data_IF_915267217337
#
_entry.id   IF_915267217337
#
_cell.length_a   1.000
_cell.length_b   1.000
_cell.length_c   1.000
_cell.angle_alpha   90.00
_cell.angle_beta   90.00
_cell.angle_gamma   90.00
#
_symmetry.space_group_name_H-M   'P 1'
#
loop_
_entity.id
_entity.type
_entity.pdbx_description
1 polymer ?
#
# COMPACT_ATOMS: atom_id res chain seq x y z
N UNK A 1 7.80 -6.59 -14.15
CA UNK A 1 8.78 -7.06 -14.11
C UNK A 1 9.41 -7.29 -15.14
N UNK A 2 9.24 -6.31 -16.18
CA UNK A 2 9.85 -5.70 -17.07
C UNK A 2 11.08 -4.83 -17.37
N UNK A 3 10.70 -4.11 -15.66
CA UNK A 3 12.20 -3.12 -15.60
C UNK A 3 13.06 -3.58 -14.01
N UNK A 4 12.33 -4.95 -14.06
CA UNK A 4 13.50 -5.56 -12.41
C UNK A 4 14.32 -6.07 -13.17
N UNK A 5 14.15 -7.48 -14.63
CA UNK A 5 14.89 -8.13 -15.14
C UNK A 5 15.63 -7.28 -15.28
N UNK A 6 16.20 -6.55 -16.44
CA UNK A 6 17.66 -5.89 -16.79
C UNK A 6 18.02 -5.59 -15.34
N UNK A 7 17.68 -5.00 -14.00
CA UNK A 7 18.31 -4.48 -13.37
C UNK A 7 19.19 -5.93 -12.55
N UNK A 8 18.71 -6.73 -12.27
CA UNK A 8 19.31 -7.79 -11.60
C UNK A 8 19.66 -9.11 -12.56
N UNK A 9 19.82 -8.86 -13.97
CA UNK A 9 20.36 -9.48 -14.79
C UNK A 9 21.87 -10.18 -14.66
N UNK A 10 22.84 -9.37 -13.56
CA UNK A 10 23.84 -9.60 -13.27
C UNK A 10 24.11 -10.88 -11.85
N UNK A 11 22.60 -10.94 -11.50
CA UNK A 11 22.73 -12.29 -10.58
C UNK A 11 22.11 -13.78 -11.26
N UNK A 12 21.70 -13.71 -12.46
CA UNK A 12 21.67 -14.87 -13.68
C UNK A 12 20.66 -15.40 -12.83
N UNK A 13 20.75 -17.10 -12.94
CA UNK A 13 19.43 -18.02 -12.15
C UNK A 13 19.89 -17.80 -10.38
N UNK A 14 20.01 -16.86 -9.44
CA UNK A 14 19.53 -16.31 -8.26
C UNK A 14 18.55 -16.04 -7.93
N UNK A 15 17.80 -15.63 -9.38
CA UNK A 15 16.78 -14.74 -8.80
C UNK A 15 15.47 -15.43 -9.97
N UNK A 16 14.34 -15.53 -9.38
CA UNK A 16 13.23 -16.31 -9.46
C UNK A 16 12.25 -15.03 -9.74
N UNK A 17 11.54 -14.87 -11.10
CA UNK A 17 10.67 -13.53 -10.99
C UNK A 17 9.69 -14.34 -11.20
N UNK A 18 8.43 -13.81 -10.74
CA UNK A 18 6.72 -13.96 -10.07
C UNK A 18 5.89 -13.21 -10.46
N UNK A 19 5.33 -13.20 -11.14
CA UNK A 19 4.00 -11.72 -11.37
C UNK A 19 2.78 -12.21 -10.35
N UNK A 20 2.35 -11.77 -9.76
CA UNK A 20 1.34 -12.24 -8.50
C UNK A 20 0.75 -11.48 -7.70
N UNK A 21 -0.03 -11.27 -6.90
CA UNK A 21 -0.58 -11.44 -5.54
C UNK A 21 -0.04 -11.88 -4.39
N UNK A 22 0.17 -11.65 -3.28
CA UNK A 22 0.59 -12.14 -1.81
C UNK A 22 -0.10 -13.54 -1.99
N UNK A 23 -1.22 -13.48 -1.83
CA UNK A 23 -1.98 -14.42 -1.54
C UNK A 23 -1.57 -16.04 -1.97
N UNK A 24 -1.03 -16.03 -2.85
CA UNK A 24 -0.65 -16.84 -3.92
C UNK A 24 1.00 -17.15 -3.51
N UNK A 25 1.36 -16.63 -2.90
CA UNK A 25 2.81 -17.20 -2.12
C UNK A 25 3.03 -18.36 -1.89
N UNK A 26 2.43 -19.20 -1.28
CA UNK A 26 2.55 -20.87 -1.00
C UNK A 26 2.48 -21.51 -1.93
N UNK A 27 1.26 -20.81 -3.13
CA UNK A 27 1.65 -21.92 -4.53
C UNK A 27 2.89 -21.34 -5.48
N UNK A 28 3.56 -20.07 -4.91
CA UNK A 28 4.79 -19.98 -5.65
C UNK A 28 5.43 -20.30 -5.32
N UNK A 29 5.77 -20.49 -3.77
CA UNK A 29 6.87 -21.64 -3.53
C UNK A 29 6.99 -22.79 -3.77
N UNK A 30 5.71 -23.56 -3.75
CA UNK A 30 5.25 -24.91 -3.83
C UNK A 30 6.16 -25.28 -5.73
N UNK A 31 5.24 -23.88 -6.66
CA UNK A 31 6.17 -24.51 -8.00
C UNK A 31 7.42 -24.94 -8.13
N UNK A 32 7.56 -23.60 -7.12
CA UNK A 32 9.37 -23.61 -7.25
C UNK A 32 9.96 -25.15 -6.37
N UNK A 33 9.45 -25.47 -5.86
CA UNK A 33 10.00 -26.76 -4.56
C UNK A 33 10.51 -25.93 -3.58
N UNK A 34 10.10 -24.83 -3.07
CA UNK A 34 10.23 -24.27 -2.17
C UNK A 34 9.35 -24.67 -0.85
N UNK A 35 9.80 -25.61 -0.11
CA UNK A 35 9.29 -26.00 1.15
C UNK A 35 8.91 -24.88 2.31
N UNK A 36 10.33 -23.95 2.84
CA UNK A 36 10.31 -23.72 3.63
C UNK A 36 11.79 -22.43 2.60
N UNK A 37 11.76 -21.08 3.44
CA UNK A 37 12.76 -20.27 2.85
C UNK A 37 13.03 -19.53 3.88
N UNK A 38 14.46 -18.83 3.99
CA UNK A 38 15.49 -18.24 5.39
C UNK A 38 14.68 -17.16 5.86
N UNK A 39 14.26 -16.58 4.19
CA UNK A 39 13.96 -14.81 4.46
C UNK A 39 12.91 -14.94 4.07
N UNK A 40 11.75 -14.00 4.47
CA UNK A 40 10.40 -12.89 3.35
C UNK A 40 10.93 -11.66 3.63
N UNK A 41 11.17 -11.05 2.75
CA UNK A 41 10.93 -9.84 2.95
C UNK A 41 9.80 -8.79 2.47
N UNK A 42 8.70 -8.14 2.86
CA UNK A 42 7.58 -7.73 2.51
C UNK A 42 7.63 -6.17 2.33
N UNK A 43 8.40 -5.17 1.09
CA UNK A 43 8.51 -3.77 0.98
C UNK A 43 6.89 -3.53 0.54
N UNK A 44 5.86 -3.12 1.54
CA UNK A 44 4.84 -2.50 0.75
C UNK A 44 4.50 -0.82 0.48
N UNK A 45 3.37 -0.82 -0.15
CA UNK A 45 3.04 0.15 -1.11
C UNK A 45 3.31 0.20 -1.83
N UNK A 46 3.78 1.40 -2.50
CA UNK A 46 3.73 1.72 -4.20
C UNK A 46 5.47 1.75 -4.71
N UNK A 47 5.55 1.28 -5.74
CA UNK A 47 6.90 1.98 -5.73
C UNK A 47 6.87 3.43 -6.39
N UNK A 48 8.70 3.54 -6.21
CA UNK A 48 8.78 4.88 -6.83
C UNK A 48 8.30 4.86 -8.69
N UNK A 49 8.13 4.08 -9.06
CA UNK A 49 7.81 4.36 -10.64
C UNK A 49 6.19 4.69 -10.47
N UNK A 50 5.52 3.69 -9.67
CA UNK A 50 3.95 4.08 -9.77
C UNK A 50 3.93 5.87 -9.13
N UNK A 51 4.53 6.54 -8.90
CA UNK A 51 4.82 7.88 -8.04
C UNK A 51 5.01 8.45 -8.90
N UNK A 52 6.22 8.23 -10.15
CA UNK A 52 6.72 9.22 -10.68
C UNK A 52 6.46 9.29 -12.04
N UNK A 53 5.52 8.23 -12.67
CA UNK A 53 4.91 7.67 -14.08
C UNK A 53 3.44 8.55 -13.90
N UNK A 54 3.03 9.80 -14.05
CA UNK A 54 1.95 10.75 -14.28
C UNK A 54 0.77 9.61 -14.48
N UNK A 55 1.05 8.89 -15.71
CA UNK A 55 -0.15 7.87 -16.26
C UNK A 55 -0.72 6.59 -15.42
N UNK A 56 0.11 6.46 -14.24
CA UNK A 56 -0.24 5.45 -13.30
C UNK A 56 -1.67 6.04 -12.31
N UNK A 57 -1.68 7.12 -12.00
CA UNK A 57 -2.25 8.06 -11.42
C UNK A 57 -2.19 7.94 -10.06
N UNK A 58 -1.08 7.64 -9.28
CA UNK A 58 -0.85 7.38 -7.58
C UNK A 58 -1.30 8.78 -7.33
N UNK A 59 -0.44 9.89 -8.04
CA UNK A 59 -0.06 11.09 -7.37
C UNK A 59 -0.72 12.46 -8.15
N UNK A 60 -1.25 13.05 -7.47
CA UNK A 60 -1.66 14.32 -7.71
C UNK A 60 -0.84 15.99 -7.91
N UNK A 61 0.41 15.24 -7.91
CA UNK A 61 1.56 16.08 -7.95
C UNK A 61 2.07 16.68 -9.71
N UNK A 62 1.81 15.34 -10.28
CA UNK A 62 2.22 15.33 -11.54
C UNK A 62 0.55 15.25 -12.36
N UNK A 63 -0.32 15.77 -13.00
CA UNK A 63 -1.49 15.12 -13.70
C UNK A 63 -1.27 14.00 -14.29
N UNK A 64 -2.91 13.31 -14.29
CA UNK A 64 -3.09 12.15 -15.32
C UNK A 64 -4.01 11.39 -15.07
N UNK A 65 -4.03 10.34 -15.54
CA UNK A 65 -5.33 9.60 -15.72
C UNK A 65 -5.61 9.39 -14.13
N UNK A 66 -6.55 8.97 -13.78
CA UNK A 66 -7.52 8.81 -12.63
C UNK A 66 -7.00 6.83 -12.27
N UNK A 67 -5.99 6.53 -12.26
CA UNK A 67 -6.56 5.00 -12.50
C UNK A 67 -6.10 4.17 -11.35
N UNK A 68 -4.32 4.45 -10.27
CA UNK A 68 -4.20 3.96 -9.44
C UNK A 68 -4.14 2.45 -9.10
N UNK A 69 -4.52 1.25 -9.87
CA UNK A 69 -4.15 0.14 -10.30
C UNK A 69 -3.13 -0.01 -10.13
N UNK A 70 -2.66 -1.00 -9.11
CA UNK A 70 -1.16 -1.69 -9.43
C UNK A 70 -0.80 -2.76 -10.49
N UNK A 71 -1.96 -3.61 -10.70
CA UNK A 71 -1.84 -4.24 -12.34
C UNK A 71 -2.82 -3.39 -13.13
N UNK A 72 -2.80 -2.67 -14.02
CA UNK A 72 -3.82 -2.23 -14.39
C UNK A 72 -4.44 -2.78 -15.78
N UNK A 73 -3.77 -4.03 -15.48
CA UNK A 73 -4.97 -5.54 -16.47
C UNK A 73 -6.41 -5.67 -15.58
N UNK A 74 -6.02 -5.82 -14.57
CA UNK A 74 -7.31 -6.29 -14.28
C UNK A 74 -7.97 -5.40 -12.92
N UNK A 75 -9.21 -5.52 -12.64
CA UNK A 75 -9.67 -4.85 -11.37
C UNK A 75 -10.63 -3.39 -12.00
N UNK A 76 -11.03 -2.58 -11.33
CA UNK A 76 -11.74 -1.33 -11.74
C UNK A 76 -10.67 -0.56 -11.18
N UNK A 77 -10.50 0.75 -11.99
CA UNK A 77 -9.81 1.56 -12.03
C UNK A 77 -10.01 2.73 -10.70
N UNK A 78 -9.49 3.89 -10.23
CA UNK A 78 -9.96 4.50 -9.47
C UNK A 78 -10.80 5.37 -9.80
N UNK A 79 -11.10 5.74 -11.59
CA UNK A 79 -12.13 6.90 -12.34
C UNK A 79 -13.38 5.74 -12.31
N UNK A 80 -13.28 4.19 -12.34
CA UNK A 80 -14.57 3.61 -12.24
C UNK A 80 -15.04 4.11 -10.61
N UNK A 81 -14.35 3.33 -9.98
CA UNK A 81 -14.82 3.71 -8.77
C UNK A 81 -15.85 4.80 -7.77
N UNK A 82 -14.73 5.76 -8.34
CA UNK A 82 -14.91 7.09 -7.71
C UNK A 82 -16.42 7.72 -8.63
N UNK A 83 -16.44 7.03 -9.45
CA UNK A 83 -17.85 7.32 -10.76
C UNK A 83 -18.96 6.39 -10.49
N UNK A 84 -18.72 5.09 -9.81
CA UNK A 84 -19.99 3.96 -9.49
C UNK A 84 -20.36 3.99 -7.99
N UNK A 85 -19.56 4.12 -7.01
CA UNK A 85 -19.44 4.03 -5.82
C UNK A 85 -20.22 4.53 -5.33
N UNK A 86 -21.47 4.06 -4.31
CA UNK A 86 -22.19 5.06 -3.29
C UNK A 86 -21.47 5.68 -2.35
N UNK A 87 -22.53 6.96 -2.17
CA UNK A 87 -21.88 7.96 -0.90
C UNK A 87 -21.60 7.48 0.42
N UNK A 88 -22.16 6.63 0.50
CA UNK A 88 -22.05 6.15 2.21
C UNK A 88 -20.80 5.09 1.91
N UNK A 89 -20.63 3.86 0.88
CA UNK A 89 -19.45 3.15 1.22
C UNK A 89 -18.30 4.35 0.61
N UNK A 90 -18.69 5.22 -0.03
CA UNK A 90 -16.95 6.22 -0.25
C UNK A 90 -16.70 6.91 0.98
N UNK A 91 -17.37 7.21 1.32
CA UNK A 91 -17.51 8.09 2.83
C UNK A 91 -16.87 6.75 4.00
N UNK A 92 -16.82 5.12 3.81
CA UNK A 92 -16.60 4.45 4.62
C UNK A 92 -14.98 4.10 4.15
N UNK A 93 -15.01 4.18 3.27
CA UNK A 93 -13.58 4.04 2.63
C UNK A 93 -12.61 5.03 2.77
N UNK A 94 -13.06 6.47 2.81
CA UNK A 94 -12.20 7.24 3.10
C UNK A 94 -11.76 7.26 4.55
N UNK A 95 -13.33 7.27 5.61
CA UNK A 95 -12.81 7.04 6.74
C UNK A 95 -11.71 6.04 7.36
N UNK A 96 -12.30 4.76 6.76
CA UNK A 96 -11.58 3.57 7.34
C UNK A 96 -9.99 3.52 6.77
N UNK A 97 -10.01 4.09 5.85
CA UNK A 97 -8.65 3.71 4.88
C UNK A 97 -8.00 5.04 4.80
N UNK A 98 -8.21 6.21 4.89
CA UNK A 98 -7.84 7.47 4.63
C UNK A 98 -7.53 7.93 5.67
N UNK A 99 -8.58 7.56 7.09
CA UNK A 99 -8.10 7.94 8.22
C UNK A 99 -8.54 9.39 8.32
N UNK A 100 -9.63 10.07 7.23
CA UNK A 100 -10.45 10.83 7.30
C UNK A 100 -11.52 11.94 7.82
N UNK A 101 -11.30 12.83 8.90
CA UNK A 101 -12.71 13.20 9.39
C UNK A 101 -13.78 13.95 8.90
N UNK A 102 -13.46 14.47 7.80
CA UNK A 102 -14.45 15.17 7.03
C UNK A 102 -14.97 14.06 5.42
N UNK A 103 -14.60 13.04 5.65
CA UNK A 103 -15.44 11.24 5.16
C UNK A 103 -16.30 12.28 4.52
N UNK A 104 -17.23 11.89 4.80
CA UNK A 104 -18.92 11.90 4.44
C UNK A 104 -19.11 13.32 4.00
N UNK A 105 -18.50 14.10 4.33
CA UNK A 105 -18.72 15.75 3.62
C UNK A 105 -17.67 15.53 2.10
N UNK A 106 -16.69 14.90 2.15
CA UNK A 106 -16.26 14.70 0.96
C UNK A 106 -16.94 14.29 -0.17
N UNK A 107 -17.31 12.55 0.19
CA UNK A 107 -17.94 11.60 -0.37
C UNK A 107 -19.47 12.77 -0.95
N UNK A 108 -20.03 12.79 -0.25
CA UNK A 108 -21.24 14.21 -0.77
C UNK A 108 -20.84 14.72 -2.05
N UNK A 109 -19.77 15.43 -1.37
CA UNK A 109 -19.34 16.80 -2.74
C UNK A 109 -19.07 15.73 -4.05
N UNK A 110 -17.91 14.77 -3.56
CA UNK A 110 -17.43 14.32 -5.14
C UNK A 110 -18.67 13.38 -5.75
N UNK A 111 -19.37 12.80 -4.98
CA UNK A 111 -20.88 12.45 -5.54
C UNK A 111 -22.15 13.73 -6.20
N UNK A 112 -22.30 14.35 -5.87
CA UNK A 112 -22.84 15.74 -6.85
C UNK A 112 -21.86 16.23 -7.62
N UNK A 113 -20.44 16.01 -7.46
CA UNK A 113 -19.97 16.53 -8.92
C UNK A 113 -19.90 15.97 -9.91
N UNK A 114 -20.09 14.25 -9.59
CA UNK A 114 -19.92 13.44 -10.24
C UNK A 114 -20.83 13.07 -11.29
N UNK A 115 -22.04 13.93 -10.88
CA UNK A 115 -23.45 13.79 -11.83
C UNK A 115 -23.49 14.91 -12.94
N UNK A 116 -22.17 16.07 -12.63
CA UNK A 116 -22.11 17.10 -13.15
C UNK A 116 -21.34 17.19 -14.64
N UNK A 117 -20.07 16.09 -13.90
CA UNK A 117 -18.59 15.68 -15.31
C UNK A 117 -18.01 15.14 -14.09
N UNK A 118 -17.83 13.43 -15.06
CA UNK A 118 -16.59 12.21 -14.54
C UNK A 118 -15.90 12.89 -13.76
N UNK A 119 -15.31 11.91 -13.02
CA UNK A 119 -13.99 12.19 -12.53
C UNK A 119 -12.84 11.69 -13.73
N UNK A 120 -11.94 11.95 -13.99
CA UNK A 120 -10.74 11.38 -15.05
C UNK A 120 -9.91 11.19 -15.20
N UNK A 121 -9.25 12.56 -13.86
CA UNK A 121 -7.92 12.95 -13.94
C UNK A 121 -7.60 12.76 -12.46
N UNK A 122 -6.29 12.41 -12.41
CA UNK A 122 -5.92 13.15 -10.21
C UNK A 122 -5.73 14.62 -10.08
N UNK A 123 -6.18 15.72 -10.80
CA UNK A 123 -6.47 16.84 -10.95
C UNK A 123 -7.41 17.33 -10.10
N UNK A 124 -8.40 16.89 -11.93
CA UNK A 124 -9.94 16.98 -10.77
C UNK A 124 -10.34 16.01 -9.74
N UNK A 125 -9.91 15.19 -9.20
CA UNK A 125 -10.51 14.79 -8.26
C UNK A 125 -9.56 15.49 -6.65
N UNK A 126 -8.31 15.66 -7.15
CA UNK A 126 -7.38 16.82 -5.81
C UNK A 126 -8.30 18.46 -5.77
N UNK A 127 -8.61 18.21 -6.93
CA UNK A 127 -9.37 20.09 -6.84
C UNK A 127 -10.69 19.65 -5.72
N UNK A 128 -11.46 18.88 -6.18
CA UNK A 128 -12.95 18.76 -5.92
C UNK A 128 -12.75 18.32 -4.57
N UNK A 129 -11.72 17.44 -3.84
CA UNK A 129 -11.43 16.90 -2.72
C UNK A 129 -11.44 18.32 -1.72
N UNK A 130 -10.23 19.68 -2.63
CA UNK A 130 -9.63 20.78 -1.41
C UNK A 130 -11.17 21.63 -1.29
N UNK A 131 -11.82 21.38 -2.42
CA UNK A 131 -13.21 22.47 -1.95
C UNK A 131 -13.82 21.86 -0.79
N UNK A 132 -14.11 20.47 -1.31
CA UNK A 132 -15.20 20.08 -0.32
C UNK A 132 -14.75 20.33 1.49
N UNK A 133 -13.10 20.13 1.59
CA UNK A 133 -12.56 20.53 3.21
C UNK A 133 -12.55 22.01 3.39
N UNK A 134 -13.12 22.02 4.77
CA UNK A 134 -13.35 23.67 5.06
C UNK A 134 -12.37 24.41 5.30
N UNK A 135 -11.96 25.95 5.23
CA UNK A 135 -11.31 26.71 4.06
C UNK A 135 -9.78 26.72 5.55
N UNK A 136 -9.75 26.65 6.67
CA UNK A 136 -9.05 26.27 7.64
C UNK A 136 -8.00 25.29 7.45
N UNK A 137 -8.65 24.12 7.27
CA UNK A 137 -7.57 22.93 6.99
C UNK A 137 -7.46 22.74 5.25
N UNK A 138 -7.71 23.95 4.78
CA UNK A 138 -6.93 23.62 2.81
C UNK A 138 -5.52 23.93 2.78
N UNK A 139 -4.56 24.75 3.60
CA UNK A 139 -3.18 24.65 3.82
C UNK A 139 -2.93 23.99 4.81
N UNK A 140 -2.87 22.99 4.78
CA UNK A 140 -2.67 22.25 6.23
C UNK A 140 -0.94 21.61 5.45
N UNK A 141 0.21 21.55 6.49
CA UNK A 141 1.00 20.73 5.93
C UNK A 141 0.61 19.49 4.75
N UNK A 142 -0.15 18.48 5.25
CA UNK A 142 -0.64 17.47 4.67
C UNK A 142 -1.84 18.43 3.53
N UNK A 143 -1.82 18.45 2.21
CA UNK A 143 -3.15 18.51 1.10
C UNK A 143 -4.03 17.24 1.30
N UNK A 144 -5.31 18.38 1.61
CA UNK A 144 -6.45 17.13 2.21
C UNK A 144 -6.69 15.88 0.99
N UNK A 145 -5.89 15.95 -0.24
CA UNK A 145 -6.41 15.01 -1.14
C UNK A 145 -5.59 13.89 -0.82
N UNK A 146 -4.10 14.00 -0.14
CA UNK A 146 -3.47 12.63 0.20
C UNK A 146 -3.69 11.64 0.57
N UNK A 147 -5.16 12.07 2.22
CA UNK A 147 -6.08 10.55 2.67
C UNK A 147 -6.80 10.39 1.70
N UNK A 148 -7.70 10.64 0.54
CA UNK A 148 -8.69 10.56 -0.42
C UNK A 148 -7.82 9.73 -1.14
N UNK A 149 -6.66 9.99 -1.65
CA UNK A 149 -5.77 9.58 -2.93
C UNK A 149 -5.29 7.98 -1.96
N UNK A 150 -4.89 7.70 -0.93
CA UNK A 150 -4.54 6.82 -0.06
C UNK A 150 -5.72 5.56 0.25
N UNK A 151 -6.56 6.36 0.61
CA UNK A 151 -8.03 5.17 0.96
C UNK A 151 -8.22 4.71 -0.27
N UNK A 152 -8.28 5.35 -1.75
CA UNK A 152 -8.87 4.79 -3.13
C UNK A 152 -7.77 3.92 -2.82
N UNK A 153 -6.72 4.34 -3.17
CA UNK A 153 -5.40 3.26 -4.10
C UNK A 153 -5.84 2.16 -2.62
N UNK A 154 -5.85 2.06 -1.84
CA UNK A 154 -5.81 1.24 -0.48
C UNK A 154 -7.29 -0.06 -0.96
N UNK A 155 -8.41 0.37 -1.04
CA UNK A 155 -9.85 -0.18 -1.61
C UNK A 155 -9.36 -0.61 -3.01
N UNK A 156 -8.93 0.00 -3.85
CA UNK A 156 -8.90 -0.19 -5.63
C UNK A 156 -7.54 -1.76 -5.72
N UNK A 157 -6.88 -1.56 -5.07
CA UNK A 157 -5.73 -2.88 -5.20
C UNK A 157 -6.24 -3.65 -3.57
N UNK A 158 -7.18 -3.75 -2.93
CA UNK A 158 -7.26 -4.17 -1.90
C UNK A 158 -6.09 -4.44 -0.99
N UNK A 159 -5.29 -3.51 -0.64
CA UNK A 159 -4.05 -3.38 -0.30
C UNK A 159 -4.00 -4.20 1.22
N UNK A 160 -4.95 -3.83 2.30
CA UNK A 160 -4.88 -4.46 3.12
C UNK A 160 -5.50 -6.03 3.62
N UNK A 161 -6.16 -6.26 2.27
CA UNK A 161 -6.61 -7.37 2.36
C UNK A 161 -5.26 -8.62 1.82
N UNK A 162 -4.55 -8.17 0.97
CA UNK A 162 -3.35 -8.60 0.60
C UNK A 162 -2.38 -8.97 1.67
N UNK A 163 -2.15 -8.00 2.13
CA UNK A 163 -1.43 -7.48 3.56
C UNK A 163 -1.94 -8.89 4.44
N UNK A 164 -3.09 -8.70 5.12
CA UNK A 164 -3.16 -9.77 6.31
C UNK A 164 -3.47 -11.13 5.39
N UNK A 165 -3.71 -11.49 4.32
CA UNK A 165 -3.48 -12.94 3.86
C UNK A 165 -1.50 -13.11 3.86
N UNK A 166 -1.03 -12.25 3.16
CA UNK A 166 0.73 -12.08 3.25
C UNK A 166 1.07 -12.31 4.77
N UNK A 167 0.50 -11.53 5.93
CA UNK A 167 1.10 -11.87 7.33
C UNK A 167 0.37 -13.23 7.96
N UNK A 168 -0.50 -14.07 6.95
CA UNK A 168 -0.86 -15.54 7.94
C UNK A 168 -0.82 -16.09 6.98
N UNK A 169 0.03 -16.39 5.70
CA UNK A 169 0.76 -17.33 5.06
C UNK A 169 2.28 -16.74 5.05
N UNK A 170 2.90 -16.24 5.33
CA UNK A 170 4.55 -15.89 5.11
C UNK A 170 5.07 -16.45 6.04
N UNK A 171 4.53 -16.34 7.22
CA UNK A 171 5.78 -16.97 8.28
C UNK A 171 5.62 -18.24 8.57
N UNK A 172 4.88 -18.87 8.12
CA UNK A 172 4.60 -20.45 8.03
C UNK A 172 5.57 -21.24 7.08
N UNK A 173 5.74 -20.22 5.90
CA UNK A 173 6.88 -20.41 4.96
C UNK A 173 8.60 -20.42 5.52
N UNK A 174 9.21 -19.52 6.73
CA UNK A 174 9.92 -19.78 7.22
C UNK A 174 10.80 -21.13 7.66
N UNK A 175 11.82 -21.09 6.99
CA UNK A 175 12.27 -22.24 7.90
C UNK A 175 12.79 -21.70 9.51
N UNK A 176 13.05 -22.76 10.40
CA UNK A 176 13.63 -22.18 11.49
C UNK A 176 14.55 -21.31 11.78
N UNK A 177 14.61 -20.34 12.35
CA UNK A 177 15.62 -19.26 12.40
C UNK A 177 15.40 -18.46 10.88
N UNK A 178 14.66 -18.83 10.62
CA UNK A 178 14.79 -17.66 9.21
C UNK A 178 13.59 -16.27 9.93
N UNK A 179 13.67 -15.32 8.52
CA UNK A 179 13.03 -14.06 9.28
C UNK A 179 12.17 -13.48 8.46
N UNK A 180 10.69 -13.10 8.88
CA UNK A 180 10.37 -11.98 8.02
C UNK A 180 10.33 -10.72 8.43
N UNK A 181 10.63 -9.50 7.35
CA UNK A 181 11.05 -8.37 7.23
C UNK A 181 9.46 -7.66 6.85
N UNK A 182 9.09 -6.88 7.57
CA UNK A 182 8.29 -6.00 6.93
C UNK A 182 8.32 -4.59 6.97
N UNK A 183 8.30 -3.85 5.88
CA UNK A 183 8.39 -2.49 5.55
C UNK A 183 7.40 -2.05 5.51
N UNK A 184 6.14 -0.97 6.04
CA UNK A 184 5.03 -1.04 5.87
C UNK A 184 4.95 1.16 6.37
N UNK A 185 4.33 1.98 5.57
CA UNK A 185 4.44 3.34 4.97
C UNK A 185 3.48 4.08 5.49
N UNK A 186 2.11 3.55 6.18
CA UNK A 186 1.26 3.96 6.87
C UNK A 186 0.69 3.52 8.02
N UNK A 187 0.31 3.80 8.61
CA UNK A 187 -0.73 3.29 10.05
C UNK A 187 -1.43 2.46 10.29
N UNK A 188 -2.29 1.95 9.10
CA UNK A 188 -3.06 0.78 9.27
C UNK A 188 -2.55 -0.13 8.79
N UNK A 189 -1.55 -0.09 7.63
CA UNK A 189 -0.35 -1.42 7.25
C UNK A 189 0.52 -2.05 8.96
N UNK A 190 1.01 -0.85 9.23
CA UNK A 190 1.73 -0.98 10.50
C UNK A 190 1.18 -1.42 11.62
N UNK A 191 -0.28 -1.36 11.91
CA UNK A 191 -0.88 -1.72 13.03
C UNK A 191 -1.23 -3.22 12.42
N UNK A 192 -1.68 -3.36 11.51
CA UNK A 192 -1.64 -4.73 10.92
C UNK A 192 -0.76 -5.68 11.26
N UNK A 193 0.65 -5.12 10.35
CA UNK A 193 1.91 -6.26 10.85
C UNK A 193 2.26 -6.32 12.54
N UNK A 194 1.83 -5.44 13.11
CA UNK A 194 2.09 -5.50 14.63
C UNK A 194 1.55 -5.82 15.35
N UNK A 195 0.18 -6.38 15.21
CA UNK A 195 -0.98 -7.05 15.41
C UNK A 195 -0.49 -8.53 15.61
N UNK A 196 -0.58 -8.97 13.89
CA UNK A 196 -0.23 -10.10 13.41
C UNK A 196 1.27 -10.74 14.14
N UNK A 197 2.57 -10.30 13.71
CA UNK A 197 3.63 -10.59 14.59
C UNK A 197 3.18 -10.53 16.17
N UNK A 198 2.76 -9.24 16.85
CA UNK A 198 2.46 -9.95 18.36
C UNK A 198 1.91 -11.18 18.64
N UNK A 199 0.64 -11.37 18.03
CA UNK A 199 -0.31 -12.57 18.15
C UNK A 199 0.88 -13.80 17.73
N UNK A 200 1.65 -13.66 16.60
CA UNK A 200 2.72 -14.87 16.93
C UNK A 200 4.13 -15.22 17.62
N UNK A 201 4.62 -13.91 18.66
CA UNK A 201 5.42 -14.24 19.67
C UNK A 201 4.85 -15.02 21.04
N UNK A 202 5.94 -16.15 20.93
CA UNK A 202 5.84 -17.08 21.92
C UNK A 202 5.06 -18.38 21.47
N UNK A 203 4.78 -18.45 20.16
CA UNK A 203 3.79 -19.38 19.54
C UNK A 203 4.60 -19.74 18.40
N UNK A 204 5.81 -19.76 19.09
CA UNK A 204 6.97 -20.63 18.13
C UNK A 204 7.78 -19.92 17.07
N UNK A 205 7.05 -18.26 17.42
CA UNK A 205 8.06 -17.23 16.88
C UNK A 205 8.68 -16.04 18.45
N UNK A 206 9.57 -15.22 17.60
CA UNK A 206 10.00 -14.38 18.42
C UNK A 206 10.24 -13.51 17.59
N UNK A 207 10.31 -12.08 18.48
CA UNK A 207 9.89 -10.59 18.54
C UNK A 207 11.73 -10.18 18.58
N UNK A 208 12.38 -10.53 17.27
CA UNK A 208 13.88 -10.16 17.93
C UNK A 208 14.34 -8.35 17.81
N UNK A 209 13.37 -7.10 18.01
CA UNK A 209 12.85 -6.02 17.63
C UNK A 209 11.40 -5.55 18.49
N UNK A 210 11.34 -5.29 19.80
CA UNK A 210 10.22 -5.02 20.19
C UNK A 210 9.63 -3.57 19.92
N UNK A 211 10.79 -2.87 19.43
CA UNK A 211 10.41 -1.76 18.65
C UNK A 211 9.81 -1.54 17.41
N UNK A 212 9.32 -0.78 17.25
CA UNK A 212 9.74 -0.32 15.60
C UNK A 212 10.83 0.33 14.98
N UNK A 213 11.76 0.03 14.24
CA UNK A 213 12.86 0.63 13.48
C UNK A 213 12.06 1.27 12.75
N UNK A 214 12.66 2.57 12.54
CA UNK A 214 12.57 3.90 11.60
C UNK A 214 13.59 4.04 11.29
N UNK A 215 13.63 5.43 9.85
CA UNK A 215 14.71 5.60 9.39
C UNK A 215 15.39 6.79 9.49
N UNK A 216 16.28 6.86 9.67
CA UNK A 216 17.41 8.30 10.48
C UNK A 216 17.53 9.31 9.74
N UNK A 217 17.72 10.38 10.99
CA UNK A 217 17.06 11.69 9.89
C UNK A 217 18.46 11.95 8.63
N UNK A 218 19.46 11.12 8.70
CA UNK A 218 20.16 11.31 7.22
C UNK A 218 19.57 10.52 6.41
N UNK A 219 19.55 9.00 6.66
CA UNK A 219 18.43 8.71 5.76
C UNK A 219 17.16 9.18 5.21
N UNK A 220 16.37 9.98 5.85
CA UNK A 220 15.39 10.74 5.77
C UNK A 220 15.60 12.23 4.80
N UNK A 221 16.91 12.57 4.78
CA UNK A 221 17.63 13.52 4.41
C UNK A 221 17.90 13.13 2.85
N UNK A 222 18.68 12.03 2.42
CA UNK A 222 18.97 11.75 1.24
C UNK A 222 17.74 10.91 0.78
N UNK A 223 16.92 10.55 1.69
CA UNK A 223 15.68 9.75 0.56
C UNK A 223 14.61 10.31 1.50
N UNK A 224 13.82 11.48 0.88
CA UNK A 224 12.52 11.42 1.40
C UNK A 224 11.62 10.69 1.63
N UNK A 225 11.58 9.60 1.34
CA UNK A 225 10.42 8.62 0.79
C UNK A 225 10.39 7.52 1.74
N UNK A 226 11.53 7.51 2.79
CA UNK A 226 11.95 6.44 3.85
C UNK A 226 11.35 7.38 5.26
N UNK A 227 10.95 8.66 5.27
CA UNK A 227 10.67 9.21 6.47
C UNK A 227 9.04 8.26 7.20
N UNK A 228 8.20 8.28 6.62
CA UNK A 228 7.24 7.66 6.71
C UNK A 228 7.46 5.67 6.76
N UNK A 229 8.54 5.40 6.51
CA UNK A 229 8.93 3.80 6.35
C UNK A 229 8.78 3.43 8.10
N UNK A 230 8.47 2.17 8.24
CA UNK A 230 8.43 1.56 9.10
C UNK A 230 8.70 0.20 9.44
N UNK A 231 9.85 -0.41 9.62
CA UNK A 231 10.37 -1.82 9.95
C UNK A 231 9.86 -2.35 10.99
N UNK A 232 9.37 -3.94 10.68
CA UNK A 232 9.39 -4.71 12.26
C UNK A 232 9.28 -5.74 11.71
N UNK A 233 10.29 -6.69 12.29
CA UNK A 233 11.15 -8.27 11.83
C UNK A 233 10.37 -9.17 13.07
N UNK A 234 10.15 -10.24 12.71
CA UNK A 234 9.58 -11.92 13.27
C UNK A 234 10.77 -12.91 12.88
N UNK A 235 10.94 -14.04 13.97
CA UNK A 235 12.01 -14.58 13.53
C UNK A 235 11.35 -16.23 13.91
N UNK A 236 11.17 -17.23 13.03
CA UNK A 236 10.73 -18.45 13.76
C UNK A 236 11.65 -19.23 14.47
N UNK A 237 11.21 -19.66 15.77
CA UNK A 237 12.27 -20.67 16.22
C UNK A 237 11.97 -21.76 16.70
N UNK A 238 11.07 -22.37 16.18
CA UNK A 238 10.26 -23.84 16.46
C UNK A 238 9.16 -24.39 15.07
#
# INVERSE_FOLDING_TARGET
LERTRPRLSSFGSRVEFIHGPFHALPEYAAKLGWNEVDGILADLGVSSFQLDEPERGFSFRMGGPLDMRMDPSIGMSAADWVNSTSEEAMADVFWQYGEERHSRRIARHLCWRREEKRFETTDDLSEEVRKAVPGGFRHMRIHPATRVFQAIRIEVNQELVELQTLLSVGPRLLSIGGRMIVLSYHSLEDRLVKRAFRALDGNGFHLPTKKVVVSSDEEIEANPRSRSAKLRVIERVS
#
